data_IF_589314732622
#
_entry.id   IF_589314732622
#
_cell.length_a   1.000
_cell.length_b   1.000
_cell.length_c   1.000
_cell.angle_alpha   90.00
_cell.angle_beta   90.00
_cell.angle_gamma   90.00
#
_symmetry.space_group_name_H-M   'P 1'
#
loop_
_entity.id
_entity.type
_entity.pdbx_description
1 polymer ?
#
# COMPACT_ATOMS: atom_id res chain seq x y z
N UNK A 1 -29.82 19.97 4.59
CA UNK A 1 -29.95 19.59 3.83
C UNK A 1 -29.78 17.98 3.88
N UNK A 2 -30.37 17.32 3.19
CA UNK A 2 -30.21 15.92 3.48
C UNK A 2 -29.45 15.21 2.39
N UNK A 3 -28.57 14.22 3.22
CA UNK A 3 -27.39 13.65 2.38
C UNK A 3 -27.47 12.63 1.04
N UNK A 4 -28.84 13.01 0.44
CA UNK A 4 -29.33 12.74 -0.33
C UNK A 4 -29.33 13.34 -1.61
N UNK A 5 -28.70 14.30 -1.76
CA UNK A 5 -29.25 15.24 -2.91
C UNK A 5 -27.87 15.45 -3.34
N UNK A 6 -26.82 15.60 -2.72
CA UNK A 6 -25.29 15.86 -3.13
C UNK A 6 -24.93 14.95 -4.39
N UNK A 7 -24.94 15.46 -5.68
CA UNK A 7 -24.64 14.88 -6.68
C UNK A 7 -22.86 14.13 -6.44
N UNK A 8 -23.14 13.02 -6.35
CA UNK A 8 -20.97 12.15 -6.09
C UNK A 8 -20.90 11.68 -6.91
N UNK A 9 -21.43 11.74 -8.37
CA UNK A 9 -20.73 11.39 -9.64
C UNK A 9 -19.27 12.10 -9.99
N UNK A 10 -18.96 13.24 -10.00
CA UNK A 10 -18.08 13.78 -10.06
C UNK A 10 -17.16 14.06 -9.11
N UNK A 11 -17.25 13.41 -7.94
CA UNK A 11 -16.50 12.96 -6.93
C UNK A 11 -15.68 11.80 -7.21
N UNK A 12 -16.62 10.69 -7.92
CA UNK A 12 -16.33 9.64 -7.87
C UNK A 12 -16.24 9.04 -9.38
N UNK A 13 -15.62 9.21 -10.26
CA UNK A 13 -15.81 8.50 -11.73
C UNK A 13 -15.42 7.01 -11.56
N UNK A 14 -16.79 6.31 -11.20
CA UNK A 14 -17.05 4.78 -11.46
C UNK A 14 -16.28 3.95 -12.43
N UNK A 15 -14.89 3.73 -12.65
CA UNK A 15 -14.51 3.27 -13.57
C UNK A 15 -14.11 1.97 -13.04
N UNK A 16 -14.44 0.46 -13.84
CA UNK A 16 -14.10 -0.51 -13.71
C UNK A 16 -13.28 -1.04 -14.55
N UNK A 17 -11.95 -1.56 -14.24
CA UNK A 17 -10.73 -1.82 -14.93
C UNK A 17 -10.67 -3.27 -14.64
N UNK A 18 -11.57 -4.11 -15.14
CA UNK A 18 -11.15 -5.71 -15.61
C UNK A 18 -9.80 -6.31 -15.36
N UNK A 19 -8.55 -5.28 -15.78
CA UNK A 19 -7.23 -5.61 -16.16
C UNK A 19 -6.91 -7.30 -15.87
N UNK A 20 -6.07 -7.93 -17.04
CA UNK A 20 -5.35 -9.39 -17.42
C UNK A 20 -6.47 -10.18 -17.83
N UNK A 21 -6.09 -11.17 -18.78
CA UNK A 21 -6.64 -11.98 -19.21
C UNK A 21 -6.75 -13.21 -18.17
N UNK A 22 -7.66 -14.16 -17.97
CA UNK A 22 -7.82 -15.21 -16.69
C UNK A 22 -6.45 -15.64 -16.93
N UNK A 23 -5.76 -16.33 -17.72
CA UNK A 23 -4.27 -16.66 -17.45
C UNK A 23 -3.27 -15.99 -16.78
N UNK A 24 -3.25 -14.62 -16.82
CA UNK A 24 -2.34 -13.93 -16.02
C UNK A 24 -2.97 -13.79 -14.68
N UNK A 25 -4.08 -13.87 -14.77
CA UNK A 25 -4.26 -13.85 -12.80
C UNK A 25 -4.08 -15.71 -12.84
N UNK A 26 -4.05 -16.43 -13.44
CA UNK A 26 -3.20 -17.79 -12.79
C UNK A 26 -1.49 -17.44 -12.75
N UNK A 27 -1.02 -16.87 -13.06
CA UNK A 27 0.16 -16.76 -13.11
C UNK A 27 0.15 -15.45 -12.14
N UNK A 28 -0.16 -14.96 -11.67
CA UNK A 28 -0.26 -13.92 -10.38
C UNK A 28 -0.71 -14.47 -9.08
N UNK A 29 -1.33 -15.48 -8.89
CA UNK A 29 -1.62 -16.09 -8.15
C UNK A 29 -0.31 -16.91 -7.59
N UNK A 30 0.97 -17.22 -8.22
CA UNK A 30 2.19 -17.52 -8.08
C UNK A 30 2.69 -16.65 -7.42
N UNK A 31 2.76 -15.03 -7.42
CA UNK A 31 3.71 -14.33 -7.47
C UNK A 31 3.00 -13.16 -6.46
N UNK A 32 1.49 -13.03 -5.79
CA UNK A 32 1.17 -12.03 -5.22
C UNK A 32 1.17 -12.46 -4.30
N UNK A 33 0.94 -13.49 -2.97
CA UNK A 33 1.01 -13.99 -2.27
C UNK A 33 2.56 -13.72 -1.19
N UNK A 34 3.32 -13.45 -2.51
CA UNK A 34 4.54 -12.91 -1.67
C UNK A 34 4.88 -11.46 -1.31
N UNK A 35 4.43 -10.83 -1.94
CA UNK A 35 4.14 -9.16 -2.81
C UNK A 35 3.90 -8.48 -3.77
N UNK A 36 3.83 -7.46 -4.19
CA UNK A 36 2.99 -6.81 -5.14
C UNK A 36 3.99 -6.67 -6.43
N UNK A 37 5.52 -6.21 -5.78
CA UNK A 37 6.57 -6.34 -7.10
C UNK A 37 6.81 -7.75 -7.41
N UNK A 38 6.99 -7.75 -8.45
CA UNK A 38 6.88 -9.34 -9.15
C UNK A 38 8.65 -9.49 -8.90
N UNK A 39 9.46 -10.43 -7.93
CA UNK A 39 10.97 -10.34 -8.11
C UNK A 39 10.69 -12.07 -8.62
N UNK A 40 12.31 -12.23 -9.38
CA UNK A 40 12.47 -13.47 -9.74
C UNK A 40 12.07 -14.91 -8.82
N UNK A 41 12.51 -14.75 -7.67
CA UNK A 41 12.70 -15.36 -6.73
C UNK A 41 11.26 -16.32 -6.25
N UNK A 42 10.08 -15.21 -6.54
CA UNK A 42 8.92 -15.24 -6.11
C UNK A 42 8.47 -16.40 -6.60
N UNK A 43 8.36 -16.40 -8.17
CA UNK A 43 7.72 -17.78 -8.68
C UNK A 43 8.46 -18.94 -8.66
N UNK A 44 9.78 -19.37 -8.44
CA UNK A 44 10.28 -20.84 -8.04
C UNK A 44 9.62 -20.61 -6.11
N UNK A 45 9.66 -19.94 -5.43
CA UNK A 45 9.29 -20.36 -4.44
C UNK A 45 7.98 -20.78 -4.49
N UNK A 46 7.06 -19.89 -5.29
CA UNK A 46 5.55 -20.14 -5.22
C UNK A 46 5.15 -21.39 -5.63
N UNK A 47 5.69 -21.73 -6.59
CA UNK A 47 5.58 -23.02 -7.29
C UNK A 47 6.22 -24.48 -6.12
N UNK A 48 7.15 -24.04 -5.39
CA UNK A 48 7.65 -24.67 -4.43
C UNK A 48 6.33 -25.15 -3.59
N UNK A 49 5.70 -23.79 -2.68
CA UNK A 49 4.80 -23.78 -2.20
C UNK A 49 3.74 -25.03 -2.87
N UNK A 50 3.43 -24.85 -4.10
CA UNK A 50 2.21 -25.92 -4.72
C UNK A 50 2.34 -27.51 -4.59
N UNK A 51 3.92 -27.31 -5.01
CA UNK A 51 4.12 -28.68 -5.27
C UNK A 51 4.64 -29.46 -3.78
N UNK A 52 4.88 -28.56 -2.79
CA UNK A 52 4.77 -29.23 -1.35
C UNK A 52 4.37 -30.30 -0.85
N UNK A 53 3.01 -29.93 -1.05
CA UNK A 53 1.81 -31.11 -0.60
C UNK A 53 2.10 -32.32 -0.92
N UNK A 54 2.63 -32.38 -2.62
CA UNK A 54 2.96 -33.60 -3.48
C UNK A 54 3.67 -34.11 -2.48
N UNK A 55 5.65 -33.30 -2.78
CA UNK A 55 6.46 -33.97 -2.28
C UNK A 55 6.60 -34.30 -0.66
N UNK A 56 5.60 -34.10 0.52
CA UNK A 56 5.11 -34.46 2.08
C UNK A 56 4.57 -35.75 1.37
N UNK A 57 3.76 -36.30 0.51
CA UNK A 57 2.90 -37.47 0.29
C UNK A 57 1.38 -37.05 1.07
N UNK A 58 0.94 -36.05 0.97
CA UNK A 58 -0.21 -35.24 1.36
C UNK A 58 -1.17 -35.80 0.22
N UNK A 59 -2.14 -35.90 1.11
CA UNK A 59 -3.68 -36.51 -0.04
C UNK A 59 -4.79 -35.39 0.00
N UNK A 60 -6.11 -35.15 -1.12
CA UNK A 60 -6.71 -34.32 -1.02
C UNK A 60 -7.90 -34.85 -0.03
N UNK A 61 -7.79 -34.43 0.80
CA UNK A 61 -9.21 -34.28 2.24
C UNK A 61 -10.22 -34.26 0.97
N UNK A 62 -11.15 -35.55 1.71
CA UNK A 62 -12.74 -36.01 1.70
C UNK A 62 -13.34 -34.46 1.86
N UNK A 63 -13.12 -34.18 2.89
CA UNK A 63 -14.02 -32.84 3.56
C UNK A 63 -14.64 -31.58 2.60
N UNK A 64 -15.67 -31.52 2.12
CA UNK A 64 -15.51 -30.47 0.78
C UNK A 64 -15.57 -29.37 1.54
N UNK A 65 -15.75 -29.44 2.95
CA UNK A 65 -15.55 -28.08 3.43
C UNK A 65 -14.42 -27.57 3.27
N UNK A 66 -13.38 -28.32 3.28
CA UNK A 66 -12.19 -27.79 3.26
C UNK A 66 -11.92 -26.97 1.94
N UNK A 67 -12.29 -27.14 1.01
CA UNK A 67 -12.28 -26.28 -0.22
C UNK A 67 -12.80 -25.57 -0.70
N UNK A 68 -13.94 -24.81 0.31
CA UNK A 68 -15.01 -23.73 0.09
C UNK A 68 -14.09 -21.90 0.62
N UNK A 69 -13.13 -22.62 1.36
CA UNK A 69 -11.95 -20.84 1.60
C UNK A 69 -11.82 -20.68 0.42
N UNK A 70 -10.82 -21.76 -0.25
CA UNK A 70 -10.31 -21.95 -1.47
C UNK A 70 -11.17 -21.14 -3.04
N UNK A 71 -12.26 -21.57 -2.68
CA UNK A 71 -13.37 -21.39 -4.06
C UNK A 71 -13.83 -20.20 -3.51
N UNK A 72 -14.29 -19.60 -2.38
CA UNK A 72 -14.31 -18.28 -2.44
C UNK A 72 -12.98 -17.19 -2.80
N UNK A 73 -11.77 -17.26 -2.44
CA UNK A 73 -11.00 -16.77 -3.26
C UNK A 73 -10.97 -16.78 -4.53
N UNK A 74 -10.64 -17.92 -5.13
CA UNK A 74 -10.87 -17.94 -6.38
C UNK A 74 -12.15 -17.53 -7.32
N UNK A 75 -13.24 -17.65 -6.76
CA UNK A 75 -14.37 -16.46 -6.84
C UNK A 75 -14.12 -15.17 -7.25
N UNK A 76 -13.29 -14.55 -5.83
CA UNK A 76 -13.13 -12.94 -5.59
C UNK A 76 -11.85 -13.17 -6.82
N UNK A 77 -10.76 -13.86 -7.33
CA UNK A 77 -9.55 -13.79 -7.90
C UNK A 77 -10.08 -13.42 -9.28
N UNK A 78 -11.43 -14.13 -9.90
CA UNK A 78 -11.32 -14.07 -10.95
C UNK A 78 -12.47 -13.31 -11.49
N UNK A 79 -13.58 -13.27 -10.16
CA UNK A 79 -14.71 -12.14 -10.65
C UNK A 79 -14.46 -10.98 -10.04
N UNK A 80 -13.51 -10.24 -9.41
CA UNK A 80 -13.21 -8.78 -8.97
C UNK A 80 -11.92 -8.76 -9.80
N UNK A 81 -12.90 -7.29 -10.18
CA UNK A 81 -11.82 -6.37 -11.07
C UNK A 81 -10.57 -6.34 -10.69
N UNK A 82 -9.49 -5.56 -11.05
CA UNK A 82 -8.13 -4.72 -10.63
C UNK A 82 -8.56 -3.75 -9.64
N UNK A 83 -9.63 -2.89 -10.51
CA UNK A 83 -9.99 -1.27 -9.90
C UNK A 83 -11.56 -1.53 -9.86
N UNK A 84 -12.17 -0.93 -9.12
CA UNK A 84 -13.40 -0.40 -8.96
C UNK A 84 -13.37 0.81 -7.68
N UNK A 85 -14.82 1.83 -7.58
CA UNK A 85 -14.76 2.69 -6.86
C UNK A 85 -13.21 3.49 -6.17
N UNK A 86 -12.68 3.79 -7.32
CA UNK A 86 -11.37 4.50 -7.06
C UNK A 86 -10.25 4.01 -5.96
N UNK A 87 -10.65 2.29 -6.15
CA UNK A 87 -9.78 1.67 -5.19
C UNK A 87 -8.91 0.45 -6.06
N UNK A 88 -7.83 0.72 -6.57
CA UNK A 88 -6.78 -0.63 -6.84
C UNK A 88 -6.28 -1.72 -5.90
N UNK A 89 -5.80 -2.99 -6.83
CA UNK A 89 -5.51 -3.78 -6.39
C UNK A 89 -6.58 -5.04 -5.35
N UNK A 90 -7.80 -4.71 -5.93
CA UNK A 90 -9.06 -5.26 -4.97
C UNK A 90 -8.75 -6.46 -4.77
N UNK A 91 -8.53 -7.66 -6.12
CA UNK A 91 -8.57 -8.77 -5.72
C UNK A 91 -7.08 -9.05 -5.51
N UNK A 92 -5.86 -8.56 -5.45
CA UNK A 92 -4.41 -9.38 -5.69
C UNK A 92 -4.39 -9.02 -3.47
N UNK A 93 -5.28 -8.35 -2.97
CA UNK A 93 -5.31 -7.95 -1.41
C UNK A 93 -5.73 -9.43 -0.73
N UNK A 94 -6.61 -10.46 -2.03
CA UNK A 94 -6.68 -11.86 -0.94
C UNK A 94 -5.93 -12.93 -1.73
N UNK A 95 -4.35 -12.40 -2.10
CA UNK A 95 -3.60 -13.24 -2.97
C UNK A 95 -3.14 -14.17 -1.66
N UNK A 96 -2.92 -13.00 -0.08
CA UNK A 96 -2.39 -13.86 1.17
C UNK A 96 -2.71 -15.10 1.59
N UNK A 97 -4.57 -15.40 1.25
CA UNK A 97 -4.68 -16.04 1.64
C UNK A 97 -4.56 -17.60 0.61
N UNK A 98 -4.49 -17.07 -0.35
CA UNK A 98 -4.33 -18.70 -1.74
C UNK A 98 -3.40 -19.79 -0.86
N UNK A 99 -2.50 -19.24 0.08
CA UNK A 99 -1.69 -20.17 0.18
C UNK A 99 -2.10 -21.41 1.51
N UNK A 100 -2.37 -20.23 2.70
CA UNK A 100 -3.01 -21.33 3.51
C UNK A 100 -4.33 -21.81 3.17
N UNK A 101 -5.31 -21.36 2.55
CA UNK A 101 -6.22 -22.11 2.03
C UNK A 101 -6.15 -22.89 1.05
N UNK A 102 -5.37 -23.35 0.21
CA UNK A 102 -4.59 -24.23 -0.46
C UNK A 102 -4.00 -25.44 0.83
N UNK A 103 -3.51 -25.00 1.38
CA UNK A 103 -2.91 -26.16 2.98
C UNK A 103 -4.22 -26.85 2.62
N UNK A 104 -4.93 -26.12 3.81
CA UNK A 104 -6.43 -27.31 3.98
C UNK A 104 -6.72 -27.68 3.55
N UNK A 105 -7.14 -27.80 2.07
CA UNK A 105 -7.57 -29.01 0.78
C UNK A 105 -6.80 -29.96 1.01
N UNK A 106 -5.71 -30.39 1.65
CA UNK A 106 -4.42 -31.88 1.98
C UNK A 106 -4.53 -32.00 3.36
N UNK A 107 -4.48 -33.51 3.63
CA UNK A 107 -4.34 -33.86 4.90
C UNK A 107 -3.19 -34.64 4.93
N UNK A 108 -2.37 -35.13 5.75
CA UNK A 108 -1.38 -35.57 6.46
C UNK A 108 -1.63 -36.87 6.24
N UNK A 109 -0.09 -37.69 5.68
CA UNK A 109 -0.06 -38.98 6.08
C UNK A 109 -0.51 -39.56 7.01
N UNK A 110 -1.35 -40.91 7.35
CA UNK A 110 -1.61 -41.60 8.50
C UNK A 110 -0.47 -42.10 9.03
N UNK A 111 -0.05 -42.19 10.56
CA UNK A 111 1.41 -42.79 10.89
C UNK A 111 1.61 -44.01 10.49
N UNK A 112 0.65 -44.77 9.96
CA UNK A 112 0.44 -46.22 9.74
C UNK A 112 0.41 -46.64 8.39
N UNK A 113 0.40 -45.78 7.63
CA UNK A 113 0.89 -45.36 6.08
C UNK A 113 2.15 -44.92 5.75
N UNK A 114 2.96 -44.56 7.11
CA UNK A 114 4.26 -43.67 6.56
C UNK A 114 5.35 -44.67 7.39
N UNK A 115 5.38 -45.72 6.91
CA UNK A 115 6.12 -47.16 7.47
C UNK A 115 7.22 -46.97 6.52
N UNK A 116 7.14 -46.41 5.27
CA UNK A 116 8.33 -46.43 4.15
C UNK A 116 9.34 -45.46 4.71
N UNK A 117 10.03 -45.66 5.01
CA UNK A 117 11.35 -44.65 5.19
C UNK A 117 11.69 -43.32 4.45
N UNK A 118 11.53 -43.78 2.71
CA UNK A 118 11.67 -43.04 1.66
C UNK A 118 11.12 -41.69 1.69
N UNK A 119 9.43 -41.79 2.46
CA UNK A 119 8.46 -41.22 2.16
C UNK A 119 9.07 -39.75 3.47
N UNK A 120 8.96 -39.97 4.84
CA UNK A 120 9.87 -39.31 5.67
C UNK A 120 10.90 -38.87 5.35
N UNK A 121 11.99 -39.24 5.04
CA UNK A 121 12.95 -38.52 4.21
C UNK A 121 13.27 -36.99 3.40
N UNK A 122 12.21 -37.45 2.58
CA UNK A 122 11.43 -36.45 1.44
C UNK A 122 10.93 -35.21 1.96
N UNK A 123 9.62 -35.68 2.96
CA UNK A 123 8.84 -35.10 3.74
C UNK A 123 9.37 -33.62 4.68
N UNK A 124 10.65 -34.48 5.92
CA UNK A 124 11.58 -33.36 6.32
C UNK A 124 12.40 -32.60 5.39
N UNK A 125 12.51 -32.93 4.05
CA UNK A 125 13.62 -32.47 3.54
C UNK A 125 12.56 -30.64 3.06
N UNK A 126 11.53 -31.13 2.62
CA UNK A 126 10.45 -30.44 2.03
C UNK A 126 10.27 -29.40 2.82
N UNK A 127 9.92 -29.91 4.19
CA UNK A 127 9.18 -29.24 5.10
C UNK A 127 11.04 -27.69 5.68
N UNK A 128 12.02 -29.16 5.69
CA UNK A 128 13.01 -28.04 5.90
C UNK A 128 13.17 -27.14 4.65
N UNK A 129 13.22 -27.46 3.33
CA UNK A 129 13.15 -26.25 2.40
C UNK A 129 12.28 -25.15 2.59
N UNK A 130 11.06 -25.86 2.88
CA UNK A 130 9.75 -24.44 2.82
C UNK A 130 10.64 -23.83 4.04
N UNK A 131 10.78 -23.99 5.27
CA UNK A 131 10.72 -23.25 6.44
C UNK A 131 12.11 -22.38 5.86
N UNK A 132 13.18 -22.86 5.08
CA UNK A 132 14.57 -21.97 4.93
C UNK A 132 13.95 -21.29 3.95
N UNK A 133 13.18 -21.09 2.88
CA UNK A 133 12.07 -20.42 2.12
C UNK A 133 11.38 -19.28 3.01
N UNK A 134 11.08 -19.68 3.77
CA UNK A 134 9.85 -18.62 4.92
C UNK A 134 10.91 -17.84 5.89
N UNK A 135 12.59 -19.01 6.34
CA UNK A 135 13.25 -17.48 6.82
C UNK A 135 13.71 -16.83 5.84
N UNK A 136 14.47 -17.01 4.65
CA UNK A 136 14.91 -16.00 3.85
C UNK A 136 13.81 -14.82 3.40
N UNK A 137 12.80 -15.19 3.29
CA UNK A 137 11.81 -14.37 2.81
C UNK A 137 11.81 -13.32 4.19
N UNK A 138 11.21 -13.99 5.44
CA UNK A 138 11.44 -12.92 6.75
C UNK A 138 12.55 -12.39 6.95
N UNK A 139 13.94 -12.54 6.37
CA UNK A 139 15.11 -12.13 6.35
C UNK A 139 15.24 -10.82 5.67
N UNK A 140 14.67 -11.14 4.13
CA UNK A 140 14.77 -10.19 2.93
C UNK A 140 13.72 -9.14 3.88
N UNK A 141 12.79 -9.21 3.77
CA UNK A 141 11.64 -8.59 4.63
C UNK A 141 12.18 -7.74 5.77
N UNK A 142 12.77 -8.34 6.39
CA UNK A 142 13.45 -7.77 7.92
C UNK A 142 14.41 -6.64 7.48
N UNK A 143 15.33 -7.38 6.95
CA UNK A 143 16.82 -6.22 5.80
C UNK A 143 15.95 -5.02 5.50
N UNK A 144 15.06 -5.23 4.37
CA UNK A 144 14.03 -4.31 4.05
C UNK A 144 13.59 -3.03 4.85
N UNK A 145 12.42 -3.83 6.10
CA UNK A 145 11.98 -3.07 7.23
C UNK A 145 13.66 -2.02 7.62
N UNK A 146 14.29 -2.60 8.02
CA UNK A 146 15.75 -1.81 9.08
C UNK A 146 16.00 -0.47 7.70
N UNK A 147 16.29 -0.73 6.53
CA UNK A 147 16.55 0.10 5.68
C UNK A 147 15.71 0.92 5.41
N UNK A 148 14.44 0.55 5.54
CA UNK A 148 13.40 1.59 5.14
C UNK A 148 13.01 2.51 6.66
N UNK A 149 13.66 2.04 7.82
CA UNK A 149 13.00 3.03 8.89
C UNK A 149 14.58 4.03 8.94
N UNK A 150 15.41 3.73 8.45
CA UNK A 150 16.71 4.40 8.31
C UNK A 150 16.79 5.40 7.33
N UNK A 151 15.83 5.18 6.21
CA UNK A 151 15.80 6.07 5.22
C UNK A 151 14.62 6.75 5.40
N UNK A 152 13.65 6.70 6.13
CA UNK A 152 12.81 7.36 6.66
C UNK A 152 12.86 8.33 7.94
N UNK A 153 13.90 8.35 8.36
CA UNK A 153 14.49 9.08 9.71
C UNK A 153 14.52 10.20 9.54
N UNK A 154 14.76 10.82 8.21
CA UNK A 154 14.33 12.35 8.10
C UNK A 154 13.21 12.71 8.45
N UNK A 155 12.06 12.00 7.78
CA UNK A 155 10.24 12.18 7.72
C UNK A 155 11.06 12.51 9.46
N UNK A 156 10.93 11.67 10.26
CA UNK A 156 10.60 11.63 12.04
C UNK A 156 11.66 13.62 12.35
N UNK A 157 12.55 13.87 11.45
CA UNK A 157 13.18 15.02 12.33
C UNK A 157 12.65 15.95 11.51
N UNK A 158 12.04 16.08 10.71
CA UNK A 158 11.33 17.39 10.06
C UNK A 158 9.82 17.24 11.30
N UNK A 159 9.24 16.43 11.02
CA UNK A 159 8.05 16.15 11.68
C UNK A 159 8.28 16.51 13.47
N UNK A 160 9.17 16.24 13.89
CA UNK A 160 9.48 16.67 15.34
C UNK A 160 9.42 18.07 15.65
N UNK A 161 9.80 18.98 14.46
CA UNK A 161 9.73 20.67 14.46
C UNK A 161 8.16 20.89 14.18
N UNK A 162 7.59 20.53 14.32
CA UNK A 162 6.24 20.26 13.91
C UNK A 162 5.17 20.56 14.62
N UNK A 163 4.73 21.63 15.11
CA UNK A 163 3.24 21.86 15.68
C UNK A 163 1.87 20.41 15.87
N UNK A 164 1.59 19.75 17.13
CA UNK A 164 0.40 18.78 16.97
C UNK A 164 -0.85 19.33 16.52
N UNK A 165 -1.69 18.49 16.18
CA UNK A 165 -3.08 19.09 15.78
C UNK A 165 -3.55 20.33 14.60
N UNK A 166 -2.41 20.49 13.98
CA UNK A 166 -2.07 21.16 12.42
C UNK A 166 -2.80 20.63 11.30
N UNK A 167 -3.02 21.35 10.28
CA UNK A 167 -3.58 21.06 8.98
C UNK A 167 -2.48 21.15 7.84
N UNK A 168 -1.93 19.93 7.46
CA UNK A 168 -0.65 19.69 6.41
C UNK A 168 -0.86 19.55 5.02
N UNK A 169 -0.38 20.04 3.85
CA UNK A 169 -0.42 19.37 2.82
C UNK A 169 1.17 18.95 2.49
N UNK A 170 1.06 17.73 1.78
CA UNK A 170 2.16 16.93 1.22
C UNK A 170 2.39 16.93 -0.19
N UNK A 171 3.36 17.21 -0.48
CA UNK A 171 4.23 17.49 -1.75
C UNK A 171 5.23 16.86 -1.90
N UNK A 172 5.05 15.78 -2.60
CA UNK A 172 5.83 14.60 -3.02
C UNK A 172 6.53 14.51 -4.50
N UNK A 173 7.81 14.70 -4.48
CA UNK A 173 8.01 14.86 -5.99
C UNK A 173 9.11 13.79 -6.21
N UNK A 174 9.45 13.12 -5.41
CA UNK A 174 9.78 11.81 -5.58
C UNK A 174 9.41 10.96 -4.60
N UNK A 175 9.02 10.04 -5.16
CA UNK A 175 7.47 9.04 -4.46
C UNK A 175 8.37 7.46 -4.22
N UNK A 176 9.47 7.15 -4.57
CA UNK A 176 10.35 5.91 -4.78
C UNK A 176 10.94 5.64 -3.55
N UNK A 177 10.96 4.58 -2.73
CA UNK A 177 12.05 4.00 -1.64
C UNK A 177 12.41 3.07 -2.48
N UNK A 178 14.00 3.27 -2.61
CA UNK A 178 14.68 2.31 -3.00
C UNK A 178 15.33 1.42 -1.64
N UNK A 179 14.85 1.32 -0.66
CA UNK A 179 15.19 0.91 0.77
C UNK A 179 13.81 -0.54 0.57
N UNK A 180 12.68 0.01 0.12
CA UNK A 180 11.87 -0.90 -0.19
C UNK A 180 11.10 -1.58 -1.75
N UNK A 181 12.12 -1.15 -2.69
CA UNK A 181 11.99 -1.45 -3.84
C UNK A 181 10.32 -1.13 -4.32
N UNK A 182 10.11 0.05 -4.08
CA UNK A 182 8.67 0.44 -4.11
C UNK A 182 8.69 1.70 -5.27
N UNK A 183 8.31 1.93 -6.17
CA UNK A 183 7.80 3.24 -6.99
C UNK A 183 7.32 4.09 -6.17
N UNK A 184 6.25 3.91 -5.40
CA UNK A 184 5.15 4.51 -4.79
C UNK A 184 4.89 4.64 -3.56
N UNK A 185 6.05 4.19 -2.51
CA UNK A 185 5.76 4.34 -1.18
C UNK A 185 5.72 5.62 -0.67
N UNK A 186 6.20 6.76 -1.01
CA UNK A 186 6.02 7.80 -0.55
C UNK A 186 4.66 8.91 -0.68
N UNK A 187 3.86 8.34 -1.29
CA UNK A 187 2.61 9.14 -2.15
C UNK A 187 2.12 9.18 -1.14
N UNK A 188 1.83 9.14 0.57
CA UNK A 188 0.82 9.29 1.38
C UNK A 188 1.80 9.34 2.71
N UNK A 189 3.25 9.31 2.65
CA UNK A 189 4.27 9.20 4.05
C UNK A 189 3.70 10.23 4.67
N UNK A 190 3.49 11.52 4.51
CA UNK A 190 2.88 12.18 5.32
C UNK A 190 1.79 12.16 6.61
N UNK A 191 1.04 10.87 5.70
CA UNK A 191 0.07 10.74 6.70
C UNK A 191 0.48 10.35 8.01
N UNK A 192 1.24 10.05 8.28
CA UNK A 192 1.98 9.38 9.49
C UNK A 192 2.09 11.17 10.87
N UNK A 193 2.23 12.07 10.52
CA UNK A 193 1.94 13.37 11.37
C UNK A 193 0.36 13.34 11.54
N UNK A 194 -0.52 12.74 10.77
CA UNK A 194 -1.78 12.34 11.67
C UNK A 194 -1.89 11.44 12.46
N UNK A 195 -1.23 10.04 12.39
CA UNK A 195 -1.45 9.13 13.03
C UNK A 195 -0.41 9.31 14.18
N UNK A 196 0.63 10.16 14.64
CA UNK A 196 1.10 9.83 15.77
C UNK A 196 0.83 11.97 16.18
N UNK A 197 0.85 12.82 15.66
CA UNK A 197 0.68 14.56 16.11
C UNK A 197 -0.68 15.04 16.04
N UNK A 198 -1.23 13.74 15.74
CA UNK A 198 -3.35 14.30 15.57
C UNK A 198 -3.41 15.40 14.40
N UNK A 199 -2.49 15.78 13.74
CA UNK A 199 -2.85 16.44 12.77
C UNK A 199 -3.76 15.74 11.51
N UNK A 200 -3.88 16.83 10.38
CA UNK A 200 -4.58 16.65 9.34
C UNK A 200 -3.67 16.63 8.41
N UNK A 201 -3.47 15.72 6.92
CA UNK A 201 -2.59 15.81 6.34
C UNK A 201 -3.31 15.49 4.47
N UNK A 202 -3.70 16.88 3.91
CA UNK A 202 -4.22 16.26 2.48
C UNK A 202 -3.19 15.88 1.36
N UNK A 203 -3.21 14.93 0.49
CA UNK A 203 -4.32 13.95 0.05
C UNK A 203 -4.37 13.34 1.30
N UNK A 204 -5.90 12.55 1.58
CA UNK A 204 -6.15 11.46 3.15
C UNK A 204 -6.65 10.22 1.64
N UNK A 205 -6.64 9.14 2.45
CA UNK A 205 -7.49 8.46 2.22
C UNK A 205 -9.12 8.20 2.37
N UNK A 206 -9.49 9.07 3.32
CA UNK A 206 -10.64 9.77 3.86
C UNK A 206 -11.84 9.99 2.90
N UNK A 207 -10.98 10.36 1.29
CA UNK A 207 -11.86 10.43 0.40
C UNK A 207 -12.92 9.61 -0.62
N UNK A 208 -11.89 7.90 0.02
CA UNK A 208 -12.37 7.00 -1.16
C UNK A 208 -13.29 6.14 -0.42
N UNK A 209 -14.30 5.81 -0.77
CA UNK A 209 -15.84 4.96 0.04
C UNK A 209 -15.26 4.02 0.44
N UNK A 210 -14.61 3.10 0.55
CA UNK A 210 -14.37 2.00 1.36
C UNK A 210 -14.06 2.13 2.30
N UNK A 211 -13.18 3.52 2.94
CA UNK A 211 -12.64 3.92 4.13
C UNK A 211 -13.61 3.83 5.20
N UNK A 212 -13.79 3.92 6.51
CA UNK A 212 -14.61 3.72 7.67
C UNK A 212 -14.08 5.44 8.23
N UNK A 213 -13.62 6.03 8.24
CA UNK A 213 -13.38 7.69 8.27
C UNK A 213 -13.34 7.96 7.13
N UNK A 214 -14.26 9.32 6.91
CA UNK A 214 -14.22 9.66 5.62
C UNK A 214 -14.59 11.32 6.07
N UNK A 215 -14.45 12.34 4.99
CA UNK A 215 -14.87 13.81 5.23
C UNK A 215 -16.18 13.83 5.42
N UNK A 216 -16.41 14.78 5.88
CA UNK A 216 -18.21 15.04 5.67
C UNK A 216 -17.85 16.36 4.12
N UNK A 217 -19.37 15.38 3.80
CA UNK A 217 -19.24 16.10 2.57
C UNK A 217 -19.83 17.66 2.35
N UNK A 218 -20.15 18.46 2.98
CA UNK A 218 -19.90 20.27 3.28
C UNK A 218 -18.85 20.76 3.86
N UNK A 219 -17.51 19.70 3.95
CA UNK A 219 -16.21 20.21 4.29
C UNK A 219 -15.00 19.12 3.57
N UNK A 220 -15.49 19.01 2.66
CA UNK A 220 -14.17 18.50 1.42
C UNK A 220 -12.89 19.11 1.50
N UNK A 221 -11.33 18.77 1.80
CA UNK A 221 -10.69 19.28 1.52
C UNK A 221 -10.63 20.09 0.23
N UNK A 222 -9.66 20.94 -0.40
CA UNK A 222 -9.61 21.23 -1.85
C UNK A 222 -8.57 20.43 -2.35
N UNK A 223 -8.06 19.94 -1.82
CA UNK A 223 -7.33 18.56 -2.52
C UNK A 223 -7.70 17.36 -2.93
N UNK A 224 -8.37 16.85 -3.72
CA UNK A 224 -8.87 15.79 -4.02
C UNK A 224 -8.30 14.69 -4.91
N UNK A 225 -9.26 13.44 -5.75
CA UNK A 225 -8.51 12.19 -6.25
C UNK A 225 -7.78 12.37 -7.24
N UNK A 226 -8.83 13.55 -7.87
CA UNK A 226 -7.83 13.64 -9.39
C UNK A 226 -6.99 14.81 -9.36
N UNK A 227 -6.38 15.73 -8.87
CA UNK A 227 -5.33 16.45 -8.57
C UNK A 227 -4.09 15.87 -7.44
N UNK A 228 -4.05 14.41 -7.74
CA UNK A 228 -2.88 14.00 -6.92
C UNK A 228 -2.65 12.15 -8.05
N UNK A 229 -3.60 11.99 -8.69
CA UNK A 229 -3.33 10.94 -10.15
C UNK A 229 -4.35 11.61 -10.79
N UNK A 230 -3.30 11.17 -12.33
CA UNK A 230 -2.22 10.24 -12.29
C UNK A 230 -1.08 11.32 -11.99
N UNK A 231 -0.55 12.37 -12.40
CA UNK A 231 0.49 13.55 -12.22
C UNK A 231 0.56 13.87 -10.77
N UNK A 232 1.62 13.32 -10.20
CA UNK A 232 1.94 13.77 -8.85
C UNK A 232 1.44 15.47 -8.25
N UNK A 233 0.44 15.85 -7.38
CA UNK A 233 0.31 17.51 -6.84
C UNK A 233 1.14 18.48 -7.08
N UNK A 234 2.52 17.90 -6.45
CA UNK A 234 3.98 18.76 -6.44
C UNK A 234 4.34 19.41 -8.20
N UNK A 235 3.77 18.63 -9.21
CA UNK A 235 3.95 19.21 -10.65
C UNK A 235 3.36 20.56 -10.43
N UNK A 236 1.88 20.75 -10.10
CA UNK A 236 1.11 21.21 -10.85
C UNK A 236 0.54 22.04 -9.78
N UNK A 237 0.83 22.31 -8.59
CA UNK A 237 0.53 22.98 -7.34
C UNK A 237 0.13 24.15 -7.71
N UNK A 238 -1.24 25.29 -7.11
CA UNK A 238 -1.29 26.17 -7.76
C UNK A 238 -1.72 26.70 -6.09
N UNK A 239 -0.92 27.77 -5.21
CA UNK A 239 -1.91 28.17 -4.13
C UNK A 239 -3.22 28.48 -4.26
N UNK A 240 -3.93 29.14 -4.63
CA UNK A 240 -4.73 29.51 -5.02
C UNK A 240 -6.07 28.88 -5.01
N UNK A 241 -6.18 28.06 -6.05
CA UNK A 241 -6.40 26.61 -6.65
C UNK A 241 -6.87 25.72 -5.22
N UNK A 242 -5.72 25.38 -4.81
CA UNK A 242 -5.73 24.67 -3.42
C UNK A 242 -5.82 24.93 -1.92
N UNK A 243 -6.33 25.91 -1.94
CA UNK A 243 -6.56 27.22 -0.47
C UNK A 243 -5.18 26.37 0.17
N UNK A 244 -3.78 27.54 -0.03
CA UNK A 244 -2.64 27.01 0.68
C UNK A 244 -2.71 27.83 1.87
N UNK A 245 -3.50 29.01 1.88
CA UNK A 245 -4.03 29.73 3.29
C UNK A 245 -4.61 28.50 4.54
N UNK A 246 -4.97 27.74 3.55
CA UNK A 246 -5.71 26.41 4.88
C UNK A 246 -4.69 25.56 5.32
N UNK A 247 -3.42 25.66 4.89
CA UNK A 247 -2.46 24.52 5.51
C UNK A 247 -1.34 25.88 6.40
N UNK A 248 -1.19 24.93 7.55
CA UNK A 248 -0.03 25.74 8.51
C UNK A 248 1.20 24.93 7.84
N UNK A 249 1.21 23.66 7.10
CA UNK A 249 2.52 23.04 7.20
C UNK A 249 1.97 22.17 5.63
N UNK A 250 3.98 22.36 5.33
CA UNK A 250 3.75 21.69 3.70
C UNK A 250 5.03 20.66 4.17
N UNK A 251 4.46 19.65 3.76
CA UNK A 251 5.65 18.70 3.77
C UNK A 251 5.98 18.04 2.85
N UNK A 252 7.25 18.31 2.17
CA UNK A 252 8.01 18.27 0.93
C UNK A 252 8.81 17.08 0.56
N UNK A 253 9.02 16.54 0.03
CA UNK A 253 9.95 15.29 -0.17
C UNK A 253 10.39 15.64 -1.46
N UNK A 254 11.78 15.58 -1.69
CA UNK A 254 12.69 15.82 -2.69
C UNK A 254 13.91 15.07 -3.04
N UNK A 255 14.26 14.65 -4.32
CA UNK A 255 15.21 14.77 -4.57
C UNK A 255 16.57 15.52 -5.45
N UNK A 256 16.02 16.84 -5.47
CA UNK A 256 16.34 17.50 -6.72
C UNK A 256 15.95 18.90 -5.86
N UNK A 257 16.32 19.85 -6.63
CA UNK A 257 16.29 21.44 -6.01
C UNK A 257 14.60 21.77 -6.19
N UNK A 258 13.68 21.71 -5.12
CA UNK A 258 12.60 22.52 -5.37
C UNK A 258 12.58 23.45 -6.05
N UNK A 259 11.19 24.07 -6.86
CA UNK A 259 11.16 24.51 -8.03
C UNK A 259 11.03 26.34 -7.27
N UNK A 260 11.76 26.94 -8.15
CA UNK A 260 11.72 28.55 -7.27
C UNK A 260 10.30 29.25 -7.67
N UNK A 261 9.66 29.37 -6.56
CA UNK A 261 8.28 29.78 -6.61
C UNK A 261 7.28 28.53 -6.05
N UNK A 262 7.97 27.82 -6.05
CA UNK A 262 6.83 26.62 -5.55
C UNK A 262 5.51 26.91 -4.67
N UNK A 263 6.03 27.83 -3.81
CA UNK A 263 4.59 28.28 -2.62
C UNK A 263 4.56 30.32 -3.41
N UNK A 264 5.14 30.61 -4.46
CA UNK A 264 4.54 31.72 -4.67
C UNK A 264 3.10 32.39 -4.80
N UNK A 265 3.26 33.28 -3.47
CA UNK A 265 1.85 33.70 -3.82
C UNK A 265 1.56 35.28 -2.85
N UNK A 266 0.53 36.16 -3.39
CA UNK A 266 0.29 37.51 -2.61
C UNK A 266 0.27 37.97 -1.14
N UNK A 267 -0.42 36.44 -0.71
CA UNK A 267 -1.26 36.64 0.38
C UNK A 267 -0.27 36.22 1.71
N UNK A 268 0.58 35.06 1.37
CA UNK A 268 1.21 34.56 3.21
C UNK A 268 2.41 34.33 2.83
N UNK A 269 3.43 34.32 3.33
CA UNK A 269 4.75 33.86 3.81
C UNK A 269 4.90 32.63 4.12
N UNK A 270 5.45 31.80 3.59
CA UNK A 270 5.82 30.71 3.41
C UNK A 270 7.43 30.21 3.63
N UNK A 271 7.81 29.62 4.75
CA UNK A 271 9.26 29.95 5.34
C UNK A 271 9.43 28.23 5.60
N UNK A 272 11.08 27.81 4.70
CA UNK A 272 11.60 26.47 5.65
C UNK A 272 11.50 26.46 7.49
N UNK A 273 10.85 25.68 7.67
CA UNK A 273 10.78 25.18 9.11
C UNK A 273 12.01 24.83 9.41
N UNK A 274 12.04 23.32 8.77
CA UNK A 274 13.01 22.58 9.05
C UNK A 274 13.87 21.43 7.84
N UNK A 275 15.24 21.09 7.60
CA UNK A 275 15.05 20.12 6.22
C UNK A 275 16.08 19.21 6.96
N UNK A 276 15.73 18.27 6.69
CA UNK A 276 16.49 16.74 7.00
C UNK A 276 16.64 15.94 5.61
N UNK A 277 17.89 15.57 5.38
CA UNK A 277 17.96 14.42 3.98
C UNK A 277 17.22 14.88 2.74
N UNK A 278 16.41 13.88 2.13
CA UNK A 278 15.16 14.00 1.29
C UNK A 278 14.44 14.51 1.95
N UNK A 279 13.79 15.15 2.90
CA UNK A 279 12.76 16.03 3.36
C UNK A 279 12.72 17.27 4.38
N UNK A 280 11.64 18.27 3.72
CA UNK A 280 11.48 19.45 3.97
C UNK A 280 10.08 19.81 4.55
N UNK A 281 10.03 20.28 5.49
CA UNK A 281 8.71 20.80 6.45
C UNK A 281 8.65 22.55 6.08
N UNK A 282 7.60 23.63 5.40
CA UNK A 282 7.17 24.70 5.51
C UNK A 282 6.53 25.05 5.95
N UNK A 283 6.90 26.21 6.47
CA UNK A 283 5.27 26.87 7.66
C UNK A 283 4.43 28.32 6.91
N UNK A 284 3.69 28.18 7.13
CA UNK A 284 2.89 29.67 6.75
C UNK A 284 2.94 30.44 7.98
N UNK A 285 3.81 31.24 7.97
CA UNK A 285 3.46 32.37 9.38
C UNK A 285 2.54 33.27 8.96
N UNK A 286 2.70 34.48 8.41
CA UNK A 286 2.08 35.86 8.34
C UNK A 286 1.38 36.08 7.14
N UNK A 287 -0.14 35.93 6.90
CA UNK A 287 -1.17 36.21 6.17
C UNK A 287 -1.35 37.77 5.81
N UNK A 288 -1.44 38.26 4.69
CA UNK A 288 -2.09 40.00 4.88
C UNK A 288 -3.59 39.26 4.79
N UNK A 289 -4.06 40.77 6.04
CA UNK A 289 -5.60 40.61 6.29
C UNK A 289 -6.04 39.64 7.51
N UNK A 290 -5.18 38.56 8.01
CA UNK A 290 -5.32 38.12 9.21
C UNK A 290 -5.47 38.79 10.66
#
# INVERSE_FOLDING_TARGET
MSHREVDLTPMYPFSVLWNAAPWVRLLCAIVYPWGVGAQTWMAPAGALLYAAPFFMGARLTRNRMAFVPLAVVAVVWFCVPVFAMNTFFLFQRFAMFIFPFYALIFRGVAESEVAQRGVKARALASQALLAAVCIGFLGVQGARTVRFAEESADFDAVVAAVEPAQRGLMLVFDKRSPAADNPDLYDNFALWYQAEHRGLVDFNAAWFPPQIVRYRLDRVPAVGPSDVAPAPLSEHFDWRRYQGRSYRYFFVRHTSPIPVGLFANAECRVVLLKSAGTWSVYERQSCRGG
#
